data_IF_555605249435
#
_entry.id   IF_555605249435
#
_cell.length_a   1.000
_cell.length_b   1.000
_cell.length_c   1.000
_cell.angle_alpha   90.00
_cell.angle_beta   90.00
_cell.angle_gamma   90.00
#
_symmetry.space_group_name_H-M   'P 1'
#
loop_
_entity.id
_entity.type
_entity.pdbx_description
1 polymer ?
#
# COMPACT_ATOMS: atom_id res chain seq x y z
N UNK A 1 29.68 22.58 11.61
CA UNK A 1 28.01 22.81 12.18
C UNK A 1 28.18 21.76 13.33
N UNK A 2 27.32 21.91 14.72
CA UNK A 2 27.08 21.29 15.12
C UNK A 2 26.16 20.40 14.81
N UNK A 3 25.81 18.86 14.59
CA UNK A 3 24.75 18.18 14.18
C UNK A 3 23.43 18.52 15.68
N UNK A 4 23.60 18.84 16.37
CA UNK A 4 22.58 18.93 17.90
C UNK A 4 21.68 20.03 17.34
N UNK A 5 20.16 20.00 18.20
CA UNK A 5 19.85 21.02 18.02
C UNK A 5 20.02 21.86 19.36
N UNK A 6 19.62 23.02 18.87
CA UNK A 6 20.10 24.21 19.89
C UNK A 6 19.15 24.70 20.38
N UNK A 7 18.54 25.29 21.56
CA UNK A 7 17.43 26.04 21.85
C UNK A 7 17.65 26.83 21.24
N UNK A 8 18.70 27.74 20.73
CA UNK A 8 18.40 28.69 19.49
C UNK A 8 18.21 28.33 18.23
N UNK A 9 18.21 26.82 17.91
CA UNK A 9 17.65 26.75 16.57
C UNK A 9 15.64 26.37 16.82
N UNK A 10 14.94 25.60 17.92
CA UNK A 10 13.75 25.42 18.28
C UNK A 10 13.17 27.14 18.80
N UNK A 11 13.44 28.15 19.48
CA UNK A 11 13.44 29.28 19.39
C UNK A 11 12.78 29.92 17.80
N UNK A 12 13.73 29.96 16.66
CA UNK A 12 13.90 29.81 15.81
C UNK A 12 12.71 29.30 14.85
N UNK A 13 12.82 28.04 15.05
CA UNK A 13 11.43 27.37 14.68
C UNK A 13 9.69 27.40 15.02
N UNK A 14 9.78 27.87 16.57
CA UNK A 14 8.73 28.71 16.94
C UNK A 14 8.54 29.98 16.31
N UNK A 15 9.50 30.87 15.83
CA UNK A 15 8.95 31.88 15.43
C UNK A 15 8.91 32.08 14.11
N UNK A 16 9.55 31.00 13.20
CA UNK A 16 9.05 30.28 11.83
C UNK A 16 7.43 30.31 11.66
N UNK A 17 7.28 28.93 12.56
CA UNK A 17 5.68 29.08 12.94
C UNK A 17 4.67 29.75 13.05
N UNK A 18 4.91 30.88 13.79
CA UNK A 18 4.25 32.06 14.03
C UNK A 18 4.12 33.04 12.90
N UNK A 19 4.79 32.89 12.04
CA UNK A 19 5.07 34.00 10.41
C UNK A 19 3.82 32.85 9.86
N UNK A 20 3.61 31.34 10.08
CA UNK A 20 3.21 31.13 8.81
C UNK A 20 1.70 31.40 9.18
N UNK A 21 0.74 31.67 7.97
CA UNK A 21 -0.28 32.27 8.13
C UNK A 21 -1.67 31.31 8.76
N UNK A 22 -2.44 31.41 9.82
CA UNK A 22 -3.59 31.19 10.40
C UNK A 22 -2.25 29.55 11.04
N UNK A 23 -1.61 29.64 11.37
CA UNK A 23 -0.66 28.71 12.02
C UNK A 23 -1.07 27.58 13.17
N UNK A 24 -1.71 28.81 14.28
CA UNK A 24 -2.73 28.28 15.53
C UNK A 24 -3.67 27.46 15.27
N UNK A 25 -4.96 28.36 13.82
CA UNK A 25 -5.81 27.63 13.63
C UNK A 25 -5.53 26.13 13.18
N UNK A 26 -4.57 26.12 12.14
CA UNK A 26 -4.03 24.91 11.00
C UNK A 26 -3.98 24.25 12.35
N UNK A 27 -3.04 24.03 13.32
CA UNK A 27 -2.38 23.35 14.25
C UNK A 27 -3.25 22.49 15.27
N UNK A 28 -4.74 23.53 15.15
CA UNK A 28 -5.45 22.84 16.23
C UNK A 28 -6.95 22.14 15.30
N UNK A 29 -6.81 22.63 13.98
CA UNK A 29 -7.56 21.39 13.35
C UNK A 29 -6.84 20.26 12.91
N UNK A 30 -5.57 19.99 12.72
CA UNK A 30 -4.72 19.48 12.52
C UNK A 30 -4.60 17.96 13.73
N UNK A 31 -4.81 18.72 15.15
CA UNK A 31 -4.63 18.11 16.43
C UNK A 31 -6.15 17.39 16.72
N UNK A 32 -7.03 18.14 16.55
CA UNK A 32 -8.18 17.13 16.74
C UNK A 32 -8.51 16.12 15.50
N UNK A 33 -8.46 16.93 14.40
CA UNK A 33 -9.06 15.84 13.39
C UNK A 33 -7.74 15.13 12.32
N UNK A 34 -7.35 15.52 12.88
CA UNK A 34 -5.83 14.54 12.10
C UNK A 34 -5.38 15.24 10.65
N UNK A 35 -4.63 15.00 9.73
CA UNK A 35 -4.11 15.50 8.58
C UNK A 35 -4.97 15.35 7.68
N UNK A 36 -5.58 14.08 7.27
CA UNK A 36 -6.49 13.37 6.13
C UNK A 36 -7.40 14.02 6.41
N UNK A 37 -8.36 14.58 7.16
CA UNK A 37 -9.45 14.60 7.80
C UNK A 37 -9.51 16.59 7.02
N UNK A 38 -8.01 16.95 7.92
CA UNK A 38 -8.63 18.58 7.82
C UNK A 38 -8.22 19.08 6.45
N UNK A 39 -7.10 18.06 5.53
CA UNK A 39 -6.67 18.14 4.21
C UNK A 39 -7.66 18.12 2.88
N UNK A 40 -8.83 17.78 3.21
CA UNK A 40 -9.95 17.06 2.62
C UNK A 40 -10.43 18.54 1.39
N UNK A 41 -9.82 18.51 -0.05
CA UNK A 41 -10.28 19.21 -0.82
C UNK A 41 -11.44 18.68 -0.98
N UNK A 42 -12.73 19.77 -0.99
CA UNK A 42 -13.91 20.22 -1.96
C UNK A 42 -13.90 19.83 -3.28
N UNK A 43 -12.60 20.53 -3.52
CA UNK A 43 -13.09 21.38 -5.66
C UNK A 43 -12.53 19.66 -6.09
N UNK A 44 -11.16 18.95 -5.52
CA UNK A 44 -11.09 17.70 -5.73
C UNK A 44 -12.08 16.58 -6.02
N UNK A 45 -12.53 16.56 -5.39
CA UNK A 45 -14.06 15.96 -5.29
C UNK A 45 -15.08 15.86 -6.43
N UNK A 46 -14.96 17.18 -6.40
CA UNK A 46 -15.87 18.28 -7.16
C UNK A 46 -15.61 17.77 -8.74
N UNK A 47 -14.17 17.86 -9.08
CA UNK A 47 -13.57 17.56 -10.21
C UNK A 47 -13.74 16.07 -10.60
N UNK A 48 -13.66 15.15 -9.38
CA UNK A 48 -13.99 13.48 -9.41
C UNK A 48 -15.18 13.05 -10.11
N UNK A 49 -15.92 13.53 -11.36
CA UNK A 49 -16.95 13.03 -11.86
C UNK A 49 -16.56 11.36 -12.63
N UNK A 50 -17.42 10.67 -12.02
CA UNK A 50 -17.43 9.29 -11.82
C UNK A 50 -18.26 8.88 -13.24
N UNK A 51 -17.91 9.69 -13.76
CA UNK A 51 -18.13 9.89 -15.61
C UNK A 51 -17.31 9.49 -16.57
N UNK A 52 -17.46 8.27 -17.20
CA UNK A 52 -16.53 7.97 -18.42
C UNK A 52 -16.92 7.73 -19.60
N UNK A 53 -16.10 8.02 -20.56
CA UNK A 53 -16.92 8.23 -21.73
C UNK A 53 -16.33 6.47 -22.52
N UNK A 54 -15.65 5.89 -22.39
CA UNK A 54 -15.40 4.40 -22.22
C UNK A 54 -15.63 3.70 -20.99
N UNK A 55 -16.29 2.78 -20.75
CA UNK A 55 -16.76 2.13 -19.64
C UNK A 55 -16.48 0.33 -20.10
N UNK A 56 -15.42 -0.37 -19.08
CA UNK A 56 -15.56 -1.78 -20.01
C UNK A 56 -17.13 -2.35 -18.57
N UNK A 57 -17.49 -3.25 -19.23
CA UNK A 57 -18.37 -3.97 -18.45
C UNK A 57 -17.54 -4.62 -17.34
N UNK A 58 -17.59 -4.38 -15.80
CA UNK A 58 -17.08 -5.31 -14.88
C UNK A 58 -17.98 -5.51 -14.03
N UNK A 59 -18.06 -6.98 -14.35
CA UNK A 59 -19.35 -7.60 -12.51
C UNK A 59 -18.70 -6.92 -11.28
N UNK A 60 -19.30 -7.80 -10.33
CA UNK A 60 -19.64 -7.58 -8.77
C UNK A 60 -17.96 -7.45 -8.59
N UNK A 61 -18.03 -6.51 -7.73
CA UNK A 61 -16.61 -6.40 -6.84
C UNK A 61 -16.01 -7.52 -5.79
N UNK A 62 -14.94 -7.73 -5.81
CA UNK A 62 -14.08 -8.35 -4.97
C UNK A 62 -13.43 -8.13 -3.69
N UNK A 63 -13.51 -9.00 -2.90
CA UNK A 63 -12.48 -8.17 -1.28
C UNK A 63 -11.62 -9.29 -1.08
N UNK A 64 -10.68 -8.67 -1.23
CA UNK A 64 -9.19 -9.45 -0.38
C UNK A 64 -9.51 -9.57 1.02
N UNK A 65 -9.95 -8.60 1.77
CA UNK A 65 -10.23 -8.71 3.43
C UNK A 65 -8.61 -8.35 3.99
N UNK A 66 -8.83 -8.46 4.89
CA UNK A 66 -7.24 -8.10 5.62
C UNK A 66 -6.12 -9.34 5.39
N UNK A 67 -5.85 -9.37 4.11
CA UNK A 67 -4.97 -9.33 3.22
C UNK A 67 -4.06 -8.51 2.15
N UNK A 68 -2.56 -9.39 2.22
CA UNK A 68 -1.81 -8.60 0.92
C UNK A 68 -1.75 -9.11 -0.51
N UNK A 69 -2.66 -8.84 -0.86
CA UNK A 69 -3.21 -9.95 -2.41
C UNK A 69 -4.06 -9.21 -3.03
N UNK A 70 -3.72 -7.49 -3.40
CA UNK A 70 -4.16 -7.22 -4.24
C UNK A 70 -3.80 -7.22 -5.28
N UNK A 71 -2.78 -7.94 -5.55
CA UNK A 71 -1.89 -8.34 -6.91
C UNK A 71 -2.72 -9.34 -7.47
N UNK A 72 -2.95 -10.12 -6.78
CA UNK A 72 -3.86 -11.59 -7.31
C UNK A 72 -4.94 -11.34 -7.63
N UNK A 73 -5.75 -10.15 -6.88
CA UNK A 73 -7.00 -9.89 -6.76
C UNK A 73 -7.47 -9.30 -8.17
N UNK A 74 -6.21 -8.07 -8.45
CA UNK A 74 -6.24 -7.40 -9.82
C UNK A 74 -6.10 -8.13 -11.28
N UNK A 75 -5.31 -9.28 -11.19
CA UNK A 75 -4.98 -10.18 -11.95
C UNK A 75 -5.99 -11.13 -12.37
N UNK A 76 -6.96 -11.73 -11.19
CA UNK A 76 -7.96 -12.45 -11.12
C UNK A 76 -9.17 -11.84 -11.83
N UNK A 77 -9.07 -10.16 -11.62
CA UNK A 77 -10.53 -9.39 -12.12
C UNK A 77 -10.33 -9.30 -13.00
N UNK A 78 -8.68 -8.73 -14.34
CA UNK A 78 -8.49 -8.87 -15.42
C UNK A 78 -9.01 -9.80 -16.51
N UNK A 79 -8.74 -11.36 -15.96
CA UNK A 79 -9.14 -12.24 -16.63
C UNK A 79 -10.63 -13.06 -16.32
N UNK A 80 -11.23 -12.47 -15.42
CA UNK A 80 -12.61 -13.33 -14.96
C UNK A 80 -13.55 -12.41 -15.95
N UNK A 81 -13.27 -11.22 -16.84
CA UNK A 81 -14.21 -10.62 -17.32
C UNK A 81 -14.07 -11.36 -18.42
N UNK A 82 -13.49 -11.81 -18.77
CA UNK A 82 -13.23 -12.22 -20.17
C UNK A 82 -14.05 -13.67 -20.47
N UNK A 83 -13.12 -14.32 -19.39
CA UNK A 83 -14.03 -15.71 -18.99
C UNK A 83 -15.15 -15.68 -19.07
N UNK A 84 -16.37 -14.66 -17.84
CA UNK A 84 -17.58 -14.72 -18.20
C UNK A 84 -18.10 -13.95 -19.15
N UNK A 85 -17.51 -13.09 -19.84
CA UNK A 85 -18.42 -12.95 -21.25
C UNK A 85 -18.47 -14.03 -22.18
N UNK A 86 -17.38 -14.84 -22.25
CA UNK A 86 -17.48 -16.24 -22.93
C UNK A 86 -18.09 -16.87 -22.73
N UNK A 87 -18.48 -17.37 -21.33
CA UNK A 87 -19.78 -18.58 -20.73
C UNK A 87 -20.62 -18.15 -20.29
N UNK A 88 -21.19 -16.56 -20.84
CA UNK A 88 -22.19 -16.08 -20.30
C UNK A 88 -22.12 -16.51 -18.52
N UNK A 89 -21.31 -16.09 -17.55
CA UNK A 89 -21.53 -16.67 -16.31
C UNK A 89 -21.74 -15.13 -15.50
N UNK A 90 -22.68 -14.93 -15.01
CA UNK A 90 -22.74 -13.60 -14.00
C UNK A 90 -21.91 -13.39 -12.96
N UNK A 91 -21.51 -12.74 -12.26
CA UNK A 91 -20.78 -12.75 -11.19
C UNK A 91 -19.45 -13.94 -11.02
N UNK A 92 -18.90 -14.17 -11.50
CA UNK A 92 -17.93 -15.36 -11.63
C UNK A 92 -16.85 -15.00 -11.16
N UNK A 93 -15.97 -15.52 -10.39
CA UNK A 93 -14.93 -15.37 -9.59
C UNK A 93 -13.88 -16.71 -9.75
N UNK A 94 -12.33 -16.38 -10.04
CA UNK A 94 -11.54 -17.46 -10.06
C UNK A 94 -11.12 -17.34 -8.53
N UNK A 95 -11.02 -18.57 -7.93
CA UNK A 95 -10.66 -18.81 -6.75
C UNK A 95 -8.85 -18.07 -6.20
N UNK A 96 -9.50 -17.37 -5.69
CA UNK A 96 -7.81 -16.23 -5.42
C UNK A 96 -7.04 -16.92 -4.28
N UNK A 97 -8.03 -18.17 -2.99
CA UNK A 97 -7.46 -18.85 -2.48
C UNK A 97 -6.38 -19.83 -2.74
N UNK A 98 -7.15 -20.70 -3.53
CA UNK A 98 -5.90 -21.71 -4.59
C UNK A 98 -4.76 -21.04 -4.96
N UNK A 99 -4.69 -19.67 -5.84
CA UNK A 99 -3.24 -19.30 -6.06
C UNK A 99 -2.59 -18.82 -4.76
N UNK A 100 -3.44 -18.17 -4.01
CA UNK A 100 -2.41 -17.59 -2.56
C UNK A 100 -1.89 -18.93 -1.76
N UNK A 101 -2.76 -19.96 -2.08
CA UNK A 101 -2.25 -21.22 -1.74
C UNK A 101 -0.74 -21.64 -1.83
N UNK A 102 -0.52 -21.81 -3.00
CA UNK A 102 0.81 -22.13 -4.10
C UNK A 102 1.62 -21.46 -3.54
N UNK A 103 0.98 -19.75 -3.98
CA UNK A 103 2.43 -18.67 -4.03
C UNK A 103 2.92 -18.70 -2.55
N UNK A 104 2.24 -19.23 -1.43
CA UNK A 104 2.61 -19.55 0.02
C UNK A 104 3.82 -20.46 0.09
N UNK A 105 3.26 -21.80 -0.86
CA UNK A 105 4.13 -23.03 -0.38
C UNK A 105 5.09 -22.63 -1.58
N UNK A 106 5.26 -22.34 -2.47
CA UNK A 106 6.44 -21.67 -3.23
C UNK A 106 6.91 -20.30 -2.80
N UNK A 107 6.77 -19.96 -2.17
CA UNK A 107 7.53 -18.78 -1.48
C UNK A 107 8.58 -19.38 -0.08
N UNK A 108 7.55 -20.27 0.30
CA UNK A 108 8.31 -21.29 1.62
C UNK A 108 9.59 -22.10 0.94
N UNK A 109 9.26 -22.63 0.13
CA UNK A 109 10.34 -23.52 -0.92
C UNK A 109 11.56 -22.66 -0.99
N UNK A 110 11.17 -21.52 -1.65
CA UNK A 110 12.09 -20.19 -2.17
C UNK A 110 13.19 -19.90 -0.95
N UNK A 111 12.31 -19.40 -0.16
CA UNK A 111 13.31 -19.20 1.25
C UNK A 111 14.42 -20.20 1.70
N UNK A 112 14.09 -21.37 1.62
CA UNK A 112 14.90 -22.78 1.71
C UNK A 112 15.70 -22.76 0.71
N UNK A 113 15.67 -22.56 -0.76
CA UNK A 113 16.79 -22.81 -1.70
C UNK A 113 17.67 -21.34 -1.36
N UNK A 114 17.30 -20.12 -1.01
CA UNK A 114 17.94 -18.82 -0.92
C UNK A 114 18.75 -18.98 0.57
N UNK A 115 18.32 -20.12 1.63
CA UNK A 115 18.86 -20.42 2.29
C UNK A 115 20.44 -21.61 2.29
N UNK A 116 20.33 -22.13 1.46
CA UNK A 116 21.11 -23.01 1.45
C UNK A 116 22.35 -22.38 0.43
N UNK A 117 21.96 -21.54 -0.50
CA UNK A 117 22.71 -20.58 -0.84
C UNK A 117 23.46 -18.95 -0.64
N UNK A 118 22.60 -19.14 0.59
CA UNK A 118 23.38 -17.71 1.58
C UNK A 118 24.27 -18.04 2.99
N UNK A 119 23.98 -19.78 3.24
CA UNK A 119 24.51 -20.24 4.26
C UNK A 119 25.89 -19.99 4.92
N UNK A 120 26.80 -19.79 3.59
CA UNK A 120 28.57 -19.34 4.08
C UNK A 120 28.44 -17.97 3.89
N UNK A 121 27.83 -16.96 4.10
CA UNK A 121 27.59 -15.61 4.37
C UNK A 121 28.20 -15.07 5.84
N UNK A 122 28.73 -14.45 6.09
CA UNK A 122 28.41 -13.69 7.55
C UNK A 122 27.28 -13.19 7.81
N UNK A 123 26.74 -13.20 9.08
CA UNK A 123 25.50 -13.01 10.27
C UNK A 123 25.13 -12.34 9.89
N UNK A 124 26.22 -10.79 9.86
CA UNK A 124 25.82 -9.27 9.38
C UNK A 124 25.62 -9.30 8.04
N UNK A 125 25.18 -10.13 6.96
CA UNK A 125 25.51 -9.88 5.47
C UNK A 125 24.01 -9.28 5.35
N UNK A 126 23.92 -8.60 4.29
CA UNK A 126 22.79 -8.10 4.58
C UNK A 126 21.48 -8.72 3.51
N UNK A 127 22.04 -9.82 2.13
CA UNK A 127 21.07 -10.52 1.99
C UNK A 127 20.67 -11.70 2.77
N UNK A 128 21.53 -12.09 3.74
CA UNK A 128 20.99 -13.23 4.55
C UNK A 128 20.13 -12.63 5.10
N UNK A 129 20.53 -10.95 6.16
CA UNK A 129 19.45 -11.01 7.00
C UNK A 129 17.93 -10.25 6.25
N UNK A 130 18.47 -9.91 4.98
CA UNK A 130 16.72 -9.60 4.25
C UNK A 130 16.11 -10.91 3.56
N UNK A 131 16.78 -11.94 3.60
CA UNK A 131 15.95 -13.26 3.00
C UNK A 131 15.38 -13.96 5.00
N UNK A 132 16.25 -13.64 6.25
CA UNK A 132 15.86 -14.16 7.51
C UNK A 132 14.28 -13.42 7.49
N UNK A 133 14.21 -11.88 7.54
CA UNK A 133 12.84 -10.98 7.79
C UNK A 133 12.05 -11.15 6.70
N UNK A 134 11.79 -11.03 4.94
CA UNK A 134 11.45 -11.48 4.33
C UNK A 134 10.70 -12.20 3.44
N UNK A 135 11.46 -13.39 3.71
CA UNK A 135 12.02 -14.96 2.45
C UNK A 135 10.71 -15.42 2.56
N UNK A 136 9.57 -14.94 3.46
CA UNK A 136 8.37 -16.25 3.15
C UNK A 136 7.42 -15.52 3.38
N UNK A 137 7.04 -13.60 3.25
CA UNK A 137 5.86 -12.42 3.03
C UNK A 137 5.46 -12.65 1.52
#
# INVERSE_FOLDING_TARGET
MSKDLSFADLANFADDLKQVPASHVIARAVQENGVNATSKSLDARAALNRVFSVEVETGDVTHQKQSGRCWLFATLNTLRHDFAKKYNLKDFQFSQNYLSFYDRLEKANKMLEWAIQLIDQPEDDREFLAMLEWGVQ
#
